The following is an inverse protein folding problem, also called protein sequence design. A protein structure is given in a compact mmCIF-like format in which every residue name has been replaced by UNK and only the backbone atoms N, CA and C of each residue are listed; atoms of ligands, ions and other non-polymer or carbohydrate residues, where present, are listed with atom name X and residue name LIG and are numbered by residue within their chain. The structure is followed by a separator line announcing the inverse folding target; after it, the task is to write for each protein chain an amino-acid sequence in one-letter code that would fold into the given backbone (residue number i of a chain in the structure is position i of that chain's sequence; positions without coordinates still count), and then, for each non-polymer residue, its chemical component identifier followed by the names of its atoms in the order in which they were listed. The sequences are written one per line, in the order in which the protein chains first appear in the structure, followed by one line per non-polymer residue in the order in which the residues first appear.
data_IF_285680893307
#
_entry.id   IF_285680893307
#
_cell.length_a   1.000
_cell.length_b   1.000
_cell.length_c   1.000
_cell.angle_alpha   90.00
_cell.angle_beta   90.00
_cell.angle_gamma   90.00
#
_symmetry.space_group_name_H-M   'P 1'
#
loop_
_entity.id
_entity.type
_entity.pdbx_description
1 polymer ?
#
# COMPACT_ATOMS: atom_id res chain seq x y z
N UNK A 1 5.44 70.59 33.04
CA UNK A 1 4.37 69.94 32.64
C UNK A 1 4.51 68.72 33.09
N UNK A 2 3.52 68.39 34.13
CA UNK A 2 3.62 66.51 34.24
C UNK A 2 3.11 66.24 33.16
N UNK A 3 3.69 64.68 33.17
CA UNK A 3 2.64 64.15 32.34
C UNK A 3 1.56 63.18 32.90
N UNK A 4 0.32 63.14 32.76
CA UNK A 4 -0.93 62.68 33.17
C UNK A 4 -0.97 61.23 32.61
N UNK A 5 -0.36 60.06 33.64
CA UNK A 5 0.09 58.55 33.75
C UNK A 5 -1.73 57.91 34.75
N UNK A 6 -2.49 58.78 34.17
CA UNK A 6 -3.91 58.58 34.99
C UNK A 6 -4.23 56.94 34.28
N UNK A 7 -3.33 55.73 34.19
CA UNK A 7 -3.94 54.53 33.88
C UNK A 7 -3.25 52.94 34.22
N UNK A 8 -2.69 53.20 35.44
CA UNK A 8 -1.65 51.97 35.27
C UNK A 8 -2.15 51.18 36.63
N UNK A 9 -3.63 51.13 36.63
CA UNK A 9 -4.80 50.79 37.99
C UNK A 9 -5.92 50.06 37.81
N UNK A 10 -6.42 50.01 36.32
CA UNK A 10 -7.95 49.26 36.21
C UNK A 10 -7.14 48.00 35.56
N UNK A 11 -7.50 46.51 35.93
CA UNK A 11 -7.27 45.80 35.10
C UNK A 11 -8.45 45.64 34.01
N UNK A 12 -7.91 46.03 32.39
CA UNK A 12 -8.11 45.88 31.39
C UNK A 12 -9.06 44.47 31.38
N UNK A 13 -10.39 44.24 31.84
CA UNK A 13 -11.43 43.72 31.65
C UNK A 13 -11.83 43.83 30.09
N UNK A 14 -11.76 43.00 29.24
CA UNK A 14 -12.36 42.49 28.19
C UNK A 14 -13.79 42.09 28.61
N UNK A 15 -15.09 43.02 28.26
CA UNK A 15 -16.35 42.52 28.87
C UNK A 15 -16.83 41.74 27.84
N UNK A 16 -16.83 40.43 28.53
CA UNK A 16 -17.91 39.26 27.68
C UNK A 16 -18.63 39.59 28.01
N UNK A 17 -19.30 40.15 27.06
CA UNK A 17 -20.44 40.47 26.80
C UNK A 17 -21.29 39.01 25.90
N UNK A 18 -22.91 39.15 26.01
CA UNK A 18 -22.69 37.68 25.36
C UNK A 18 -22.74 37.82 23.49
N UNK A 19 -22.74 38.46 22.79
CA UNK A 19 -22.51 38.65 21.86
C UNK A 19 -21.16 38.56 21.28
N UNK A 20 -20.37 39.03 21.95
CA UNK A 20 -18.84 39.09 21.87
C UNK A 20 -18.35 37.59 22.13
N UNK A 21 -19.11 37.12 23.02
CA UNK A 21 -18.92 35.29 23.33
C UNK A 21 -19.15 34.75 22.49
N UNK A 22 -20.97 34.50 21.82
CA UNK A 22 -21.28 34.31 20.46
C UNK A 22 -19.64 34.52 19.28
N UNK A 23 -19.66 35.12 19.30
CA UNK A 23 -18.35 35.76 17.96
C UNK A 23 -17.15 34.83 18.40
N UNK A 24 -16.59 35.18 19.58
CA UNK A 24 -15.20 34.47 20.00
C UNK A 24 -15.40 32.63 19.96
N UNK A 25 -16.89 32.21 19.99
CA UNK A 25 -17.05 30.57 20.23
C UNK A 25 -17.13 30.17 18.34
N UNK A 26 -17.91 31.27 17.87
CA UNK A 26 -17.75 31.02 16.57
C UNK A 26 -16.52 30.58 16.01
N UNK A 27 -15.50 32.08 16.38
CA UNK A 27 -14.28 31.72 15.79
C UNK A 27 -13.32 30.39 15.94
N UNK A 28 -13.45 30.07 17.50
CA UNK A 28 -12.77 28.94 17.87
C UNK A 28 -13.03 27.73 17.17
N UNK A 29 -14.58 27.48 16.82
CA UNK A 29 -15.48 26.30 15.85
C UNK A 29 -15.21 26.30 14.85
N UNK A 30 -14.77 27.54 13.97
CA UNK A 30 -14.30 28.16 13.08
C UNK A 30 -12.27 27.72 12.40
N UNK A 31 -12.07 27.70 13.91
CA UNK A 31 -10.39 27.37 14.06
C UNK A 31 -10.49 25.74 13.82
N UNK A 32 -11.56 24.98 15.09
CA UNK A 32 -10.91 23.47 14.92
C UNK A 32 -11.68 22.79 13.60
N UNK A 33 -12.70 23.31 12.40
CA UNK A 33 -13.20 22.93 11.73
C UNK A 33 -12.37 23.08 10.81
N UNK A 34 -11.17 23.99 10.60
CA UNK A 34 -10.10 24.32 9.43
C UNK A 34 -8.93 23.22 9.99
N UNK A 35 -8.63 22.88 11.63
CA UNK A 35 -7.88 22.52 11.71
C UNK A 35 -8.36 20.49 11.70
N UNK A 36 -9.37 19.86 11.91
CA UNK A 36 -10.18 18.93 11.40
C UNK A 36 -9.67 18.55 9.42
N UNK A 37 -10.27 20.01 8.74
CA UNK A 37 -9.68 19.91 7.79
C UNK A 37 -8.57 19.63 6.98
N UNK A 38 -8.20 20.27 7.43
CA UNK A 38 -6.00 19.90 7.30
C UNK A 38 -5.91 18.50 7.43
N UNK A 39 -6.42 17.84 8.53
CA UNK A 39 -5.82 16.68 9.10
C UNK A 39 -6.07 15.69 8.31
N UNK A 40 -7.56 15.91 7.37
CA UNK A 40 -7.87 14.94 6.40
C UNK A 40 -7.53 15.28 5.56
N UNK A 41 -6.91 16.23 4.81
CA UNK A 41 -6.87 16.70 3.82
C UNK A 41 -5.37 15.79 3.89
N UNK A 42 -4.25 15.97 4.82
CA UNK A 42 -3.04 15.64 4.76
C UNK A 42 -3.17 13.96 5.10
N UNK A 43 -4.17 13.47 5.40
CA UNK A 43 -4.69 11.62 6.02
C UNK A 43 -4.37 11.04 4.46
N UNK A 44 -5.01 12.05 3.03
CA UNK A 44 -5.78 11.48 2.04
C UNK A 44 -5.05 11.76 0.96
N UNK A 45 -4.05 12.75 1.34
CA UNK A 45 -2.90 13.09 0.49
C UNK A 45 -1.80 12.72 0.42
N UNK A 46 -1.15 11.97 1.75
CA UNK A 46 -0.14 11.25 1.35
C UNK A 46 -0.85 9.67 1.22
N UNK A 47 -2.30 9.25 1.27
CA UNK A 47 -2.40 7.89 0.41
C UNK A 47 -2.73 8.15 -1.06
N UNK A 48 -3.08 8.92 -1.53
CA UNK A 48 -2.97 9.63 -2.93
C UNK A 48 -1.50 9.36 -3.43
N UNK A 49 -0.70 10.09 -2.81
CA UNK A 49 0.45 9.98 -3.42
C UNK A 49 1.27 8.59 -3.47
N UNK A 50 1.04 7.37 -2.06
CA UNK A 50 1.21 6.09 -2.12
C UNK A 50 0.82 5.50 -3.73
N UNK A 51 -0.79 6.00 -3.89
CA UNK A 51 -1.36 5.27 -5.10
C UNK A 51 -0.46 5.38 -6.38
N UNK A 52 -0.49 6.52 -6.35
CA UNK A 52 0.77 7.51 -7.62
C UNK A 52 1.57 6.44 -7.57
N UNK A 53 2.80 6.86 -6.54
CA UNK A 53 3.68 5.79 -6.79
C UNK A 53 3.85 4.86 -6.52
N UNK A 54 3.49 3.92 -6.26
CA UNK A 54 2.76 2.62 -6.58
C UNK A 54 2.85 2.22 -8.08
N UNK A 55 1.59 2.37 -8.74
CA UNK A 55 0.97 2.69 -10.15
C UNK A 55 1.76 3.11 -11.06
N UNK A 56 2.87 3.79 -10.87
CA UNK A 56 4.01 4.05 -11.20
C UNK A 56 5.09 3.33 -11.28
N UNK A 57 5.03 2.44 -10.01
CA UNK A 57 6.60 1.79 -10.06
C UNK A 57 5.80 0.49 -10.80
N UNK A 58 4.66 -0.11 -10.45
CA UNK A 58 4.22 -1.35 -11.22
C UNK A 58 3.93 -1.14 -13.02
N UNK A 59 3.82 0.02 -13.49
CA UNK A 59 3.55 0.39 -14.68
C UNK A 59 4.95 0.59 -15.27
N UNK A 60 5.81 0.86 -14.78
CA UNK A 60 7.06 1.60 -15.21
C UNK A 60 7.00 2.75 -15.85
N UNK A 61 8.06 2.97 -16.71
CA UNK A 61 8.70 4.10 -17.07
C UNK A 61 8.02 4.84 -18.33
N UNK A 62 7.56 3.48 -19.27
CA UNK A 62 6.86 3.63 -20.76
C UNK A 62 5.42 2.71 -20.78
N UNK A 63 4.47 2.82 -19.59
CA UNK A 63 3.88 1.95 -19.75
C UNK A 63 2.65 1.47 -21.20
N UNK A 64 3.23 0.38 -21.41
CA UNK A 64 2.29 -0.49 -22.61
C UNK A 64 1.35 -0.64 -22.76
N UNK A 65 0.67 0.03 -23.65
CA UNK A 65 -1.02 -0.15 -24.07
C UNK A 65 -1.31 -1.74 -23.63
N UNK A 66 -1.80 -1.93 -22.57
CA UNK A 66 -2.33 -3.21 -22.32
C UNK A 66 -3.78 -3.56 -23.28
N UNK A 67 -2.99 -4.08 -24.43
CA UNK A 67 -3.65 -4.65 -25.07
C UNK A 67 -4.34 -6.39 -24.49
N UNK A 68 -5.55 -6.25 -23.84
CA UNK A 68 -6.01 -7.49 -22.78
C UNK A 68 -6.37 -8.55 -24.02
N UNK A 69 -5.88 -9.04 -24.77
CA UNK A 69 -6.09 -9.81 -25.67
C UNK A 69 -4.72 -10.54 -25.83
N UNK A 70 -4.78 -11.92 -25.18
CA UNK A 70 -3.53 -12.46 -25.03
C UNK A 70 -3.10 -12.97 -26.45
N UNK A 71 -1.87 -12.99 -26.72
CA UNK A 71 -1.48 -13.09 -28.32
C UNK A 71 -1.75 -14.27 -29.00
N UNK A 72 -2.00 -14.27 -30.29
CA UNK A 72 -2.89 -14.88 -30.77
C UNK A 72 -1.20 -16.36 -31.56
N UNK A 73 -0.87 -15.30 -31.52
CA UNK A 73 0.76 -16.52 -31.81
C UNK A 73 2.31 -15.66 -31.52
N UNK A 74 3.13 -16.14 -31.07
CA UNK A 74 4.50 -15.78 -30.44
C UNK A 74 4.66 -14.13 -31.23
N UNK A 75 4.81 -13.40 -29.97
CA UNK A 75 4.76 -11.76 -30.89
C UNK A 75 6.30 -11.73 -31.23
N UNK A 76 6.82 -11.23 -32.48
CA UNK A 76 8.06 -10.87 -32.89
C UNK A 76 8.75 -10.03 -33.11
N UNK A 77 7.96 -8.83 -31.79
CA UNK A 77 7.71 -7.72 -31.42
C UNK A 77 9.12 -7.27 -29.98
N UNK A 78 9.89 -7.68 -30.57
CA UNK A 78 10.75 -7.68 -29.27
C UNK A 78 11.08 -5.72 -29.07
N UNK A 79 10.23 -4.82 -29.10
CA UNK A 79 10.48 -3.55 -28.91
C UNK A 79 9.55 -3.13 -27.37
N UNK A 80 9.15 -4.25 -26.94
CA UNK A 80 8.14 -3.88 -25.74
C UNK A 80 9.52 -4.36 -24.82
N UNK A 81 10.35 -3.23 -24.01
CA UNK A 81 11.08 -3.53 -23.23
C UNK A 81 10.36 -3.35 -21.75
N UNK A 82 9.54 -4.73 -21.41
CA UNK A 82 8.97 -4.93 -20.06
C UNK A 82 9.53 -4.19 -18.68
N UNK A 83 9.30 -3.64 -18.11
CA UNK A 83 9.94 -3.39 -16.95
C UNK A 83 10.11 -3.62 -15.89
N UNK A 84 9.47 -4.80 -15.52
CA UNK A 84 9.43 -6.24 -14.38
C UNK A 84 10.24 -7.32 -15.31
N UNK A 85 10.84 -7.45 -16.25
CA UNK A 85 11.73 -8.60 -17.05
C UNK A 85 12.89 -8.19 -16.74
N UNK A 86 13.42 -8.62 -15.90
CA UNK A 86 14.82 -8.72 -15.72
C UNK A 86 16.25 -9.25 -15.71
N UNK A 87 17.45 -8.68 -16.48
CA UNK A 87 18.39 -10.44 -17.16
C UNK A 87 19.20 -10.74 -16.00
N UNK A 88 19.55 -9.40 -14.90
CA UNK A 88 20.38 -9.78 -13.65
C UNK A 88 19.87 -10.05 -12.09
N UNK A 89 20.05 -10.10 -11.43
CA UNK A 89 19.83 -10.18 -10.03
C UNK A 89 19.78 -8.89 -9.60
N UNK A 90 18.73 -8.35 -8.92
CA UNK A 90 18.53 -7.13 -8.71
C UNK A 90 19.29 -7.20 -6.96
N UNK A 91 19.75 -5.64 -7.30
CA UNK A 91 20.31 -5.25 -5.78
C UNK A 91 20.50 -4.51 -4.99
N UNK A 92 19.21 -3.74 -5.57
CA UNK A 92 18.24 -2.34 -5.03
C UNK A 92 17.18 -2.36 -5.22
N UNK A 93 16.30 -1.57 -4.47
CA UNK A 93 14.99 -1.76 -4.80
C UNK A 93 14.66 -0.51 -5.81
N UNK A 94 13.58 -0.45 -6.80
CA UNK A 94 12.77 0.18 -7.78
C UNK A 94 12.90 1.88 -7.46
N UNK A 95 13.66 3.09 -8.06
CA UNK A 95 14.23 4.18 -8.16
C UNK A 95 12.28 4.89 -7.71
N UNK A 96 11.72 4.40 -8.14
CA UNK A 96 10.00 5.03 -7.57
C UNK A 96 9.97 5.03 -6.05
N UNK A 97 10.72 3.53 -5.76
CA UNK A 97 9.99 3.38 -4.62
C UNK A 97 11.06 3.91 -3.44
N UNK A 98 12.61 3.98 -4.01
CA UNK A 98 12.94 4.79 -3.03
C UNK A 98 12.67 6.32 -3.04
N UNK A 99 12.26 7.10 -4.43
CA UNK A 99 11.55 7.95 -4.08
C UNK A 99 11.01 8.60 -3.04
N UNK A 100 9.63 7.12 -3.47
CA UNK A 100 8.34 7.64 -2.08
C UNK A 100 8.83 7.28 -0.75
N UNK A 101 10.12 6.09 -0.58
CA UNK A 101 10.51 6.00 0.95
C UNK A 101 11.22 7.94 1.31
N UNK A 102 11.71 8.50 0.62
CA UNK A 102 11.87 9.59 0.73
C UNK A 102 10.89 10.75 0.94
N UNK A 103 10.14 10.53 0.24
CA UNK A 103 9.30 11.41 0.51
C UNK A 103 8.25 11.17 1.74
N UNK A 104 7.71 9.83 1.97
CA UNK A 104 7.36 9.43 3.21
C UNK A 104 8.03 9.97 4.62
N UNK A 105 9.94 9.67 4.09
CA UNK A 105 10.65 10.46 5.68
C UNK A 105 10.42 12.44 5.44
N UNK A 106 10.03 13.10 4.54
CA UNK A 106 9.78 14.24 4.17
C UNK A 106 8.74 14.65 4.79
N UNK A 107 7.76 14.09 4.76
CA UNK A 107 6.36 14.24 5.04
C UNK A 107 6.35 13.87 6.32
N UNK A 108 7.02 13.04 7.09
CA UNK A 108 7.00 12.80 8.73
C UNK A 108 7.56 13.95 9.24
N UNK A 109 9.00 14.41 9.05
CA UNK A 109 9.69 15.22 9.37
C UNK A 109 8.88 16.58 9.51
N UNK A 110 8.12 17.21 8.53
CA UNK A 110 7.36 18.30 8.00
C UNK A 110 6.12 18.09 9.21
N UNK A 111 5.27 16.77 9.27
CA UNK A 111 4.09 17.21 10.05
C UNK A 111 4.74 16.89 11.76
N UNK A 112 5.91 16.39 11.98
CA UNK A 112 6.79 16.54 13.30
C UNK A 112 6.51 17.87 13.93
N UNK A 113 6.78 18.68 13.02
CA UNK A 113 7.48 19.93 13.71
C UNK A 113 6.10 20.77 13.40
N UNK A 114 5.05 20.44 13.22
CA UNK A 114 4.04 21.35 13.44
C UNK A 114 2.68 20.55 14.31
N UNK A 115 3.18 19.55 14.18
CA UNK A 115 1.61 18.57 14.53
C UNK A 115 1.98 17.33 16.23
N UNK A 116 1.00 17.44 17.08
CA UNK A 116 1.43 16.49 18.19
C UNK A 116 1.01 15.06 17.88
N UNK A 117 1.60 14.10 18.74
CA UNK A 117 1.83 12.89 18.12
C UNK A 117 0.30 12.23 17.82
N UNK A 118 -0.98 12.72 18.81
CA UNK A 118 -2.45 12.26 17.94
C UNK A 118 -2.64 12.42 17.26
N UNK A 119 -2.34 13.74 16.45
CA UNK A 119 -2.64 14.11 14.94
C UNK A 119 -1.90 13.35 14.23
N UNK A 120 -0.44 13.57 14.33
CA UNK A 120 0.48 12.87 13.42
C UNK A 120 0.09 10.67 13.45
N UNK A 121 -0.41 10.64 14.56
CA UNK A 121 -0.99 8.61 14.60
C UNK A 121 -2.28 8.54 13.52
N UNK A 122 -3.38 10.44 13.51
CA UNK A 122 -4.54 9.78 12.61
C UNK A 122 -3.79 9.74 11.32
N UNK A 123 -2.74 10.57 10.90
CA UNK A 123 -2.64 10.71 9.23
C UNK A 123 -2.11 9.38 8.80
N UNK A 124 -0.85 8.63 10.26
CA UNK A 124 -0.62 7.85 9.32
C UNK A 124 -0.73 6.48 10.27
N UNK A 125 -2.01 6.32 10.61
CA UNK A 125 -2.12 5.29 11.08
C UNK A 125 -3.02 4.61 10.06
N UNK A 126 -3.11 2.99 9.74
CA UNK A 126 -3.58 2.15 8.70
C UNK A 126 -2.68 2.14 7.53
N UNK A 127 -1.29 3.09 7.92
CA UNK A 127 -0.72 3.53 6.56
C UNK A 127 -0.20 2.09 6.17
N UNK A 128 0.19 1.27 6.89
CA UNK A 128 0.78 -0.06 6.43
C UNK A 128 -0.32 -1.30 5.76
N UNK A 129 -1.11 -1.59 6.77
CA UNK A 129 -2.06 -2.10 5.64
C UNK A 129 -2.63 -1.03 4.25
N UNK A 130 -2.91 -0.28 4.49
CA UNK A 130 -3.14 0.71 3.05
C UNK A 130 -2.09 0.51 1.99
N UNK A 131 -0.75 0.24 1.81
CA UNK A 131 0.63 0.47 0.85
C UNK A 131 0.06 -1.06 0.96
N UNK A 132 -0.18 -2.53 1.94
CA UNK A 132 -0.12 -3.46 1.57
C UNK A 132 -1.10 -4.14 0.22
N UNK A 133 -2.51 -3.40 0.84
CA UNK A 133 -3.29 -3.55 -0.36
C UNK A 133 -3.00 -2.86 -1.58
N UNK A 134 -3.11 -1.74 -1.64
CA UNK A 134 -2.60 -0.81 -2.80
C UNK A 134 -1.52 -1.67 -3.55
N UNK A 135 -0.32 -2.21 -3.06
CA UNK A 135 0.73 -2.62 -3.96
C UNK A 135 0.29 -4.08 -4.28
N UNK A 136 -0.61 -4.70 -3.91
CA UNK A 136 -1.19 -5.69 -4.84
C UNK A 136 -1.98 -5.57 -5.50
N UNK A 137 -2.85 -4.87 -5.23
CA UNK A 137 -4.15 -3.56 -6.25
C UNK A 137 -3.28 -3.28 -7.49
N UNK A 138 -2.72 -2.90 -7.38
CA UNK A 138 -1.09 -2.36 -8.47
C UNK A 138 -0.42 -3.40 -9.18
N UNK A 139 -0.49 -4.52 -8.80
CA UNK A 139 0.32 -5.80 -9.62
C UNK A 139 -0.12 -5.21 -11.05
N UNK A 140 -1.41 -5.54 -11.22
CA UNK A 140 -2.32 -5.19 -12.25
C UNK A 140 -2.12 -4.27 -13.50
N UNK A 141 -0.99 -3.19 -13.10
CA UNK A 141 -0.52 -3.05 -14.19
C UNK A 141 0.64 -3.29 -14.56
N UNK A 142 1.49 -4.32 -14.14
CA UNK A 142 2.16 -5.52 -14.73
C UNK A 142 2.30 -5.88 -15.84
N UNK A 143 2.82 -5.38 -16.80
CA UNK A 143 2.96 -6.16 -18.43
C UNK A 143 3.61 -7.31 -18.64
N UNK A 144 4.34 -7.87 -17.91
CA UNK A 144 5.03 -8.74 -17.81
C UNK A 144 6.34 -8.86 -16.98
N UNK A 145 6.30 -9.64 -16.11
CA UNK A 145 7.42 -9.85 -14.69
C UNK A 145 8.10 -11.59 -14.81
N UNK A 146 9.25 -11.63 -14.66
CA UNK A 146 10.08 -12.55 -14.56
C UNK A 146 10.22 -12.59 -13.26
N UNK A 147 11.36 -14.04 -12.61
CA UNK A 147 11.57 -13.90 -10.93
C UNK A 147 12.65 -13.13 -10.81
N UNK A 148 13.41 -12.48 -11.35
CA UNK A 148 14.08 -11.39 -11.06
C UNK A 148 13.46 -10.11 -10.85
N UNK A 149 12.74 -9.96 -11.86
CA UNK A 149 11.48 -8.57 -11.41
C UNK A 149 10.56 -8.79 -10.19
N UNK A 150 10.33 -9.81 -9.64
CA UNK A 150 9.64 -10.06 -8.41
C UNK A 150 10.26 -9.93 -7.39
N UNK A 151 12.05 -10.18 -7.43
CA UNK A 151 13.10 -10.07 -6.66
C UNK A 151 13.34 -8.69 -6.20
N UNK A 152 12.91 -8.07 -7.47
CA UNK A 152 13.42 -6.37 -7.21
C UNK A 152 12.33 -6.08 -6.89
N UNK A 153 10.53 -6.51 -6.45
CA UNK A 153 9.49 -6.08 -5.82
C UNK A 153 10.06 -6.44 -4.06
N UNK A 154 9.91 -7.83 -4.37
CA UNK A 154 10.73 -8.13 -2.74
C UNK A 154 11.26 -7.44 -1.96
N UNK A 155 12.41 -6.66 -2.51
CA UNK A 155 13.01 -5.41 -2.09
C UNK A 155 12.55 -4.09 -1.88
N UNK A 156 11.38 -3.83 -2.92
CA UNK A 156 10.46 -2.98 -3.09
C UNK A 156 10.16 -2.86 -1.33
N UNK A 157 8.78 -4.40 -1.38
CA UNK A 157 8.45 -4.58 -0.30
C UNK A 157 9.07 -4.54 1.21
N UNK A 158 10.36 -4.38 1.23
CA UNK A 158 11.10 -4.76 2.44
C UNK A 158 11.73 -3.34 2.81
N UNK A 159 11.98 -2.71 1.62
CA UNK A 159 12.59 -1.07 2.03
C UNK A 159 11.07 -0.07 2.44
N UNK A 160 10.16 -0.40 1.68
CA UNK A 160 8.42 0.26 2.21
C UNK A 160 8.52 -0.35 3.73
N UNK A 161 9.07 -1.33 4.05
CA UNK A 161 8.32 -1.69 5.23
C UNK A 161 9.01 -1.47 6.21
N UNK A 162 10.65 -1.38 6.14
CA UNK A 162 11.85 -0.72 7.20
C UNK A 162 11.23 0.64 7.46
N UNK A 163 10.65 1.27 6.25
CA UNK A 163 10.27 2.94 6.06
C UNK A 163 9.39 3.44 7.17
N UNK A 164 8.52 1.95 7.04
CA UNK A 164 6.47 2.47 7.43
C UNK A 164 7.41 2.52 9.31
N UNK A 165 8.22 1.89 9.43
CA UNK A 165 8.50 1.32 10.98
C UNK A 165 9.05 2.59 11.67
N UNK A 166 9.85 3.34 10.77
CA UNK A 166 10.05 4.51 11.96
C UNK A 166 8.83 5.82 11.92
N UNK A 167 7.85 5.65 10.50
CA UNK A 167 7.37 7.03 10.34
C UNK A 167 6.11 6.34 11.46
N UNK A 168 5.26 5.17 11.05
CA UNK A 168 4.14 4.54 12.11
C UNK A 168 4.50 4.65 13.51
N UNK A 169 4.32 5.78 14.74
CA UNK A 169 4.57 5.63 15.81
C UNK A 169 3.38 5.62 16.69
N UNK A 170 3.00 4.42 17.14
CA UNK A 170 1.98 4.38 17.95
C UNK A 170 1.97 5.67 19.77
N UNK A 171 1.35 6.36 20.16
CA UNK A 171 1.61 7.59 21.27
C UNK A 171 1.30 6.65 22.35
N UNK A 172 0.69 5.19 22.19
CA UNK A 172 0.33 4.28 23.55
C UNK A 172 1.62 3.48 24.18
N UNK A 173 2.48 3.43 23.20
CA UNK A 173 3.38 2.93 23.20
C UNK A 173 4.91 3.40 24.24
N UNK A 174 5.27 4.52 24.22
CA UNK A 174 5.52 5.58 24.92
C UNK A 174 5.02 5.65 26.18
N UNK A 175 3.92 5.26 26.98
CA UNK A 175 3.71 5.54 28.38
C UNK A 175 3.45 4.11 28.69
N UNK A 176 3.61 2.75 28.91
CA UNK A 176 3.36 1.71 28.99
C UNK A 176 3.99 1.18 30.50
N UNK A 177 4.50 2.41 31.37
CA UNK A 177 4.89 1.92 32.51
C UNK A 177 3.83 1.52 33.80
N UNK A 178 2.95 1.48 33.52
CA UNK A 178 1.44 1.06 34.31
C UNK A 178 0.68 -0.26 33.39
N UNK A 179 0.75 -0.92 34.15
CA UNK A 179 0.14 -2.03 33.93
C UNK A 179 -1.39 -1.95 34.12
N UNK A 180 -2.17 -1.23 33.64
CA UNK A 180 -3.92 -0.52 33.79
C UNK A 180 -3.90 0.03 32.31
N UNK A 181 -3.85 -1.43 31.42
CA UNK A 181 -4.73 -1.14 30.06
C UNK A 181 -4.72 -2.42 29.17
N UNK A 182 -5.55 -3.39 29.27
CA UNK A 182 -6.08 -4.04 28.52
C UNK A 182 -6.84 -3.93 27.11
N UNK A 183 -6.89 -2.53 27.04
CA UNK A 183 -7.94 -2.14 26.11
C UNK A 183 -7.07 -1.63 25.36
N UNK A 184 -5.86 -1.05 25.35
CA UNK A 184 -4.76 -0.33 24.72
C UNK A 184 -4.11 -1.03 23.85
N UNK A 185 -3.70 -2.32 24.05
CA UNK A 185 -2.87 -3.39 23.79
C UNK A 185 -3.91 -3.99 22.03
N UNK A 186 -5.05 -3.57 22.08
CA UNK A 186 -5.74 -4.45 21.16
C UNK A 186 -5.40 -3.30 19.57
N UNK A 187 -5.10 -2.32 20.05
CA UNK A 187 -4.66 -1.34 18.99
C UNK A 187 -3.59 -1.17 18.35
N UNK A 188 -2.44 -2.04 18.48
CA UNK A 188 -1.18 -2.07 17.87
C UNK A 188 -1.15 -2.30 17.07
N UNK A 189 -0.95 -1.38 15.68
CA UNK A 189 -0.99 -1.44 14.59
C UNK A 189 0.41 -2.22 13.68
N UNK A 190 -0.03 -3.27 13.15
CA UNK A 190 1.28 -4.46 12.99
C UNK A 190 1.70 -3.83 11.96
N UNK A 191 2.63 -2.91 11.58
CA UNK A 191 3.64 -2.34 10.58
C UNK A 191 4.69 -3.51 10.08
N UNK A 192 3.52 -4.49 8.94
CA UNK A 192 4.13 -5.22 8.18
C UNK A 192 3.59 -5.56 6.70
N UNK A 193 3.84 -5.57 5.81
CA UNK A 193 3.37 -6.09 4.29
C UNK A 193 2.88 -7.16 4.00
N UNK A 194 2.23 -8.35 4.39
CA UNK A 194 2.22 -9.56 4.72
C UNK A 194 1.55 -9.97 2.83
N UNK A 195 0.18 -9.32 2.59
CA UNK A 195 0.14 -9.49 1.50
C UNK A 195 0.99 -9.49 0.73
N UNK A 196 1.48 -8.51 -0.01
CA UNK A 196 2.27 -7.82 -0.77
C UNK A 196 3.86 -8.82 -0.32
N UNK A 197 4.23 -9.79 0.41
CA UNK A 197 4.85 -10.45 0.41
C UNK A 197 4.60 -11.80 0.06
N UNK A 198 3.76 -12.36 0.40
CA UNK A 198 2.87 -13.36 0.17
C UNK A 198 2.45 -13.25 -1.66
N UNK A 199 1.95 -12.46 -2.32
CA UNK A 199 2.00 -12.45 -3.63
C UNK A 199 3.03 -12.30 -4.51
N UNK A 200 4.34 -11.95 -3.87
CA UNK A 200 5.24 -12.26 -4.34
C UNK A 200 5.91 -13.64 -4.60
N UNK A 201 5.71 -14.29 -2.86
CA UNK A 201 6.25 -15.96 -2.85
C UNK A 201 5.44 -16.57 -3.64
N UNK A 202 4.06 -16.60 -3.28
CA UNK A 202 2.84 -17.37 -4.31
C UNK A 202 3.75 -17.30 -6.03
N UNK A 203 4.23 -16.01 -6.21
CA UNK A 203 4.33 -16.04 -7.62
C UNK A 203 5.88 -16.82 -7.85
N UNK A 204 6.72 -16.85 -7.45
CA UNK A 204 7.89 -17.25 -7.33
C UNK A 204 7.92 -19.00 -6.90
N UNK A 205 6.69 -19.47 -6.39
CA UNK A 205 6.69 -20.65 -6.34
C UNK A 205 5.65 -21.32 -7.19
N UNK A 206 5.35 -20.31 -8.77
CA UNK A 206 4.36 -20.21 -9.83
C UNK A 206 2.92 -21.00 -9.78
N UNK A 207 2.39 -20.85 -10.72
CA UNK A 207 0.78 -20.70 -10.66
C UNK A 207 -0.07 -22.35 -10.42
N UNK A 208 0.87 -23.53 -10.65
CA UNK A 208 0.17 -24.62 -9.93
C UNK A 208 0.12 -24.38 -8.08
N UNK A 209 1.25 -24.33 -8.03
CA UNK A 209 1.59 -24.01 -6.18
C UNK A 209 0.42 -22.82 -5.61
N UNK A 210 0.48 -21.59 -6.64
CA UNK A 210 -0.54 -20.58 -5.98
C UNK A 210 -1.98 -21.01 -6.19
N UNK A 211 -2.42 -21.96 -6.82
CA UNK A 211 -3.83 -22.15 -6.77
C UNK A 211 -4.02 -23.31 -5.92
N UNK A 212 -3.25 -24.21 -5.59
CA UNK A 212 -3.20 -25.01 -3.84
C UNK A 212 -3.07 -24.13 -2.74
N UNK A 213 -2.21 -22.86 -2.92
CA UNK A 213 -2.62 -22.49 -1.71
C UNK A 213 -3.91 -21.88 -1.92
N UNK A 214 -4.03 -20.88 -2.54
CA UNK A 214 -5.63 -20.35 -2.82
C UNK A 214 -6.58 -21.31 -2.53
N UNK A 215 -6.94 -22.16 -2.72
CA UNK A 215 -7.71 -23.62 -2.14
C UNK A 215 -7.17 -23.88 -0.64
N UNK A 216 -5.89 -24.21 0.25
CA UNK A 216 -5.65 -24.37 1.21
C UNK A 216 -6.42 -23.29 1.91
N UNK A 217 -6.53 -22.05 1.72
CA UNK A 217 -6.41 -20.60 2.59
C UNK A 217 -8.14 -20.68 2.39
N UNK A 218 -8.80 -20.45 1.26
CA UNK A 218 -10.42 -20.68 1.49
C UNK A 218 -10.52 -21.25 2.10
N UNK A 219 -10.21 -22.55 2.46
CA UNK A 219 -10.78 -23.52 3.74
C UNK A 219 -10.11 -23.47 4.71
N UNK A 220 -9.06 -22.59 5.03
CA UNK A 220 -8.46 -22.21 6.38
C UNK A 220 -9.09 -21.02 6.86
N UNK A 221 -9.65 -20.03 6.32
CA UNK A 221 -9.97 -18.74 5.90
C UNK A 221 -12.03 -18.85 6.64
N UNK A 222 -12.45 -20.02 5.93
CA UNK A 222 -13.90 -20.32 6.20
C UNK A 222 -14.01 -20.60 7.60
N UNK A 223 -13.09 -21.13 8.43
CA UNK A 223 -12.83 -21.86 9.44
C UNK A 223 -12.58 -20.98 10.56
N UNK A 224 -11.83 -20.16 10.27
CA UNK A 224 -10.46 -19.53 11.21
C UNK A 224 -10.62 -17.91 10.77
N UNK A 225 -11.00 -17.28 10.01
CA UNK A 225 -10.75 -16.55 9.14
C UNK A 225 -10.49 -14.91 10.60
N UNK A 226 -11.13 -14.88 11.28
CA UNK A 226 -11.20 -14.25 12.59
C UNK A 226 -9.72 -13.98 13.48
N UNK A 227 -9.06 -15.12 13.38
CA UNK A 227 -7.94 -15.34 14.24
C UNK A 227 -6.88 -14.95 12.70
N UNK A 228 -6.90 -15.02 11.78
CA UNK A 228 -6.08 -14.93 10.90
C UNK A 228 -5.76 -13.41 10.70
N UNK A 229 -6.90 -12.88 10.44
CA UNK A 229 -7.19 -11.35 10.68
C UNK A 229 -6.04 -10.83 11.91
N UNK A 230 -6.50 -11.17 12.88
CA UNK A 230 -5.95 -10.74 14.36
C UNK A 230 -4.48 -11.12 14.38
N UNK A 231 -3.89 -12.09 13.46
CA UNK A 231 -2.81 -12.59 13.49
C UNK A 231 -1.54 -11.73 12.65
N UNK A 232 -2.65 -10.64 11.70
CA UNK A 232 -1.78 -9.78 11.17
C UNK A 232 -1.49 -10.40 9.91
N UNK A 233 -2.30 -11.98 9.49
CA UNK A 233 -1.55 -12.86 7.56
C UNK A 233 -2.41 -11.94 6.76
N UNK A 234 -3.10 -10.59 7.17
CA UNK A 234 -3.72 -10.37 6.03
C UNK A 234 -5.10 -10.97 5.35
N UNK A 235 -5.96 -10.60 4.72
CA UNK A 235 -6.82 -10.78 4.32
C UNK A 235 -6.60 -12.01 2.86
N UNK A 236 -7.28 -13.20 2.56
CA UNK A 236 -7.42 -13.66 1.63
C UNK A 236 -7.41 -12.97 0.30
N UNK A 237 -6.59 -13.36 -1.20
CA UNK A 237 -6.57 -12.54 -2.17
C UNK A 237 -8.35 -12.98 -2.82
N UNK A 238 -8.42 -11.85 -3.41
CA UNK A 238 -10.12 -11.97 -4.55
C UNK A 238 -9.62 -12.79 -5.52
N UNK A 239 -10.65 -13.30 -6.45
CA UNK A 239 -10.08 -13.67 -7.59
C UNK A 239 -9.85 -12.75 -8.67
N UNK A 240 -9.41 -11.55 -8.77
CA UNK A 240 -9.13 -10.43 -9.23
C UNK A 240 -7.47 -10.07 -9.40
N UNK A 241 -7.08 -10.38 -7.64
CA UNK A 241 -6.15 -10.71 -7.46
C UNK A 241 -5.16 -11.57 -7.71
N UNK A 242 -6.10 -12.90 -7.57
CA UNK A 242 -5.46 -14.28 -8.06
C UNK A 242 -5.00 -14.27 -9.31
N UNK A 243 -6.02 -14.34 -10.38
CA UNK A 243 -6.52 -14.06 -11.47
C UNK A 243 -4.80 -12.98 -12.26
N UNK A 244 -4.86 -11.70 -11.55
CA UNK A 244 -3.45 -11.01 -11.66
C UNK A 244 -2.61 -12.08 -11.75
N UNK A 245 -2.25 -12.67 -10.43
CA UNK A 245 -0.91 -13.29 -9.83
C UNK A 245 -1.29 -14.40 -11.06
N UNK A 246 -1.98 -15.07 -11.68
CA UNK A 246 -1.67 -16.36 -12.17
C UNK A 246 -1.25 -16.20 -13.62
N UNK A 247 -2.14 -14.69 -14.51
CA UNK A 247 -1.60 -14.40 -15.48
C UNK A 247 -0.25 -14.04 -15.56
N UNK A 248 0.34 -13.35 -14.36
CA UNK A 248 1.94 -12.91 -14.52
C UNK A 248 2.87 -13.99 -14.36
N UNK A 249 2.61 -15.02 -13.61
CA UNK A 249 3.18 -16.95 -13.78
C UNK A 249 3.68 -16.86 -14.98
N UNK A 250 2.42 -16.47 -16.03
CA UNK A 250 2.68 -17.38 -17.68
C UNK A 250 3.41 -15.95 -18.42
N UNK A 251 3.57 -14.38 -17.72
CA UNK A 251 3.54 -13.56 -18.52
C UNK A 251 4.87 -13.69 -19.66
N UNK A 252 5.83 -13.86 -18.93
CA UNK A 252 6.98 -13.90 -19.31
C UNK A 252 7.63 -14.63 -20.45
N UNK A 253 6.70 -15.73 -20.75
CA UNK A 253 6.76 -16.67 -21.84
C UNK A 253 5.59 -16.07 -22.69
N UNK A 254 4.42 -15.56 -22.48
CA UNK A 254 3.16 -15.05 -23.04
C UNK A 254 3.69 -14.04 -23.57
N UNK A 255 4.37 -13.12 -23.18
CA UNK A 255 4.43 -11.69 -23.59
C UNK A 255 5.59 -10.83 -23.41
N UNK A 256 6.91 -11.56 -22.75
CA UNK A 256 8.16 -11.54 -23.02
C UNK A 256 9.14 -12.29 -24.26
N UNK A 257 10.31 -11.65 -24.12
CA UNK A 257 11.42 -12.43 -25.04
C UNK A 257 11.14 -14.16 -25.58
N UNK A 258 11.22 -14.78 -24.07
CA UNK A 258 11.35 -16.06 -23.93
C UNK A 258 10.38 -16.52 -24.81
N UNK A 259 9.00 -16.36 -25.11
CA UNK A 259 8.02 -17.18 -25.87
C UNK A 259 8.44 -16.84 -27.51
N UNK A 260 9.26 -15.84 -27.82
CA UNK A 260 9.62 -15.63 -29.14
C UNK A 260 10.74 -16.56 -29.36
N UNK A 261 11.44 -16.96 -28.82
CA UNK A 261 12.49 -18.15 -28.72
C UNK A 261 12.16 -19.53 -29.40
N UNK A 262 10.61 -19.75 -28.43
CA UNK A 262 9.63 -20.97 -28.35
C UNK A 262 8.91 -20.88 -28.79
N UNK A 263 8.69 -21.45 -29.97
CA UNK A 263 6.97 -21.79 -30.53
C UNK A 263 6.38 -22.40 -29.24
N UNK A 264 6.98 -23.49 -29.14
CA UNK A 264 6.56 -25.33 -28.40
C UNK A 264 6.70 -24.20 -26.72
N UNK A 265 6.97 -23.60 -26.46
CA UNK A 265 6.95 -23.03 -24.70
C UNK A 265 5.76 -21.88 -24.78
N UNK A 266 5.73 -21.57 -26.15
CA UNK A 266 4.74 -20.36 -26.05
C UNK A 266 3.43 -21.50 -26.00
N UNK A 267 3.11 -22.40 -26.80
CA UNK A 267 2.12 -23.10 -26.72
C UNK A 267 1.61 -23.68 -25.80
N UNK A 268 2.71 -24.36 -25.09
CA UNK A 268 2.65 -24.87 -24.14
C UNK A 268 2.34 -23.88 -22.71
N UNK A 269 2.83 -22.79 -22.28
CA UNK A 269 2.14 -21.66 -21.50
C UNK A 269 0.86 -21.08 -21.87
N UNK A 270 0.60 -20.90 -23.11
CA UNK A 270 -0.57 -20.47 -23.15
C UNK A 270 -1.75 -21.52 -22.72
N UNK A 271 -1.30 -22.73 -22.84
CA UNK A 271 -2.37 -24.09 -22.68
C UNK A 271 -2.47 -24.09 -20.71
N UNK A 272 -1.35 -24.42 -20.50
CA UNK A 272 -0.92 -24.25 -18.89
C UNK A 272 -1.76 -23.02 -17.97
N UNK A 273 -1.99 -22.24 -19.15
CA UNK A 273 -2.36 -20.31 -18.37
C UNK A 273 -4.05 -20.66 -18.44
N UNK A 274 -4.56 -21.13 -19.44
CA UNK A 274 -5.78 -21.89 -19.64
C UNK A 274 -6.41 -22.75 -18.94
N UNK A 275 -5.55 -23.80 -18.57
CA UNK A 275 -6.21 -24.77 -17.76
C UNK A 275 -5.89 -23.76 -16.42
N UNK A 276 -5.07 -23.04 -15.85
CA UNK A 276 -5.00 -22.62 -14.40
C UNK A 276 -5.71 -21.41 -14.38
N UNK A 277 -6.43 -21.45 -15.41
CA UNK A 277 -7.63 -19.98 -14.97
C UNK A 277 -8.73 -20.68 -15.05
N UNK A 278 -9.21 -22.15 -15.87
CA UNK A 278 -10.01 -22.61 -15.75
C UNK A 278 -9.98 -23.33 -14.19
N UNK A 279 -9.11 -23.78 -13.52
CA UNK A 279 -8.72 -24.28 -12.26
C UNK A 279 -9.04 -23.37 -11.23
N UNK A 280 -8.89 -21.69 -11.56
CA UNK A 280 -9.30 -20.84 -10.77
C UNK A 280 -10.23 -20.52 -10.85
N UNK A 281 -11.33 -20.36 -11.59
CA UNK A 281 -12.49 -20.49 -11.64
C UNK A 281 -13.68 -21.34 -10.96
N UNK A 282 -12.85 -22.44 -10.96
CA UNK A 282 -13.30 -23.61 -9.90
C UNK A 282 -13.19 -23.47 -8.47
N UNK A 283 -12.25 -23.03 -8.50
CA UNK A 283 -11.87 -22.61 -7.00
C UNK A 283 -12.65 -21.65 -5.96
N UNK A 284 -12.49 -20.68 -6.71
CA UNK A 284 -13.21 -19.61 -6.47
C UNK A 284 -14.53 -19.29 -6.60
N UNK A 285 -15.49 -20.30 -7.87
CA UNK A 285 -16.62 -20.25 -7.76
C UNK A 285 -18.20 -19.96 -6.56
N UNK A 286 -17.44 -20.14 -5.60
CA UNK A 286 -18.55 -20.21 -4.74
C UNK A 286 -18.65 -18.80 -3.81
N UNK A 287 -17.26 -17.69 -4.46
CA UNK A 287 -16.85 -16.49 -3.75
C UNK A 287 -17.84 -15.53 -4.31
N UNK A 288 -18.84 -15.15 -4.75
CA UNK A 288 -19.89 -14.57 -5.30
C UNK A 288 -20.86 -13.43 -4.40
#
# INVERSE_FOLDING_TARGET
MKPNRDSINNPVHLPLNHETAVAFDGTLQSLHRLGDTALLTMHVDIRCGIIHMLTKTMAGPNPPNLRNSEPVTPSPHTTDNWWHIIMNQPTAASPTILALNNDLIAFDTNISTYLGSVERWFITSGLARFIDRVFVACTQYIGAMNENGALRLQLDVLVLQQNLKNIIIDPAGEASDSATDLHAQASQEIVALPRSAKFLDWFLEGAERTLDYAKEEKEAFASQGDKALAAGNGEPFTYEELRVLVDLCFSEILRGPRGAESREDFMSAKKASADALLRLNEIMWDAR
#
